data_IF_929989825164
#
_entry.id   IF_929989825164
#
_cell.length_a   1.000
_cell.length_b   1.000
_cell.length_c   1.000
_cell.angle_alpha   90.00
_cell.angle_beta   90.00
_cell.angle_gamma   90.00
#
_symmetry.space_group_name_H-M   'P 1'
#
loop_
_entity.id
_entity.type
_entity.pdbx_description
1 polymer ?
#
# COMPACT_ATOMS: atom_id res chain seq x y z
N UNK A 1 17.30 -20.31 11.51
CA UNK A 1 17.13 -21.04 12.53
C UNK A 1 16.75 -19.83 13.95
N UNK A 2 15.91 -19.16 13.84
CA UNK A 2 15.78 -18.49 14.75
C UNK A 2 14.73 -17.82 14.75
N UNK A 3 13.11 -18.55 14.07
CA UNK A 3 11.62 -18.15 14.68
C UNK A 3 10.82 -18.65 15.41
N UNK A 4 11.15 -19.86 16.27
CA UNK A 4 10.60 -20.50 16.84
C UNK A 4 10.51 -20.28 18.52
N UNK A 5 12.25 -18.95 19.30
CA UNK A 5 11.83 -18.63 20.14
C UNK A 5 11.01 -17.37 20.71
N UNK A 6 10.53 -16.80 19.90
CA UNK A 6 9.80 -15.66 19.73
C UNK A 6 8.13 -15.82 20.45
N UNK A 7 7.47 -17.12 19.72
CA UNK A 7 6.65 -17.58 20.17
C UNK A 7 6.09 -18.04 21.68
N UNK A 8 7.59 -18.77 22.12
CA UNK A 8 7.59 -19.58 23.12
C UNK A 8 7.72 -18.50 24.46
N UNK A 9 7.89 -16.93 24.43
CA UNK A 9 8.26 -15.99 25.08
C UNK A 9 6.73 -15.20 24.78
N UNK A 10 5.90 -15.28 24.26
CA UNK A 10 4.37 -14.78 24.52
C UNK A 10 3.73 -15.82 25.24
N UNK A 11 4.16 -16.99 25.01
CA UNK A 11 2.85 -18.07 26.18
C UNK A 11 3.42 -18.44 27.46
N UNK A 12 4.75 -17.64 27.59
CA UNK A 12 5.49 -17.96 29.52
C UNK A 12 4.83 -16.58 30.04
N UNK A 13 4.80 -15.79 29.08
CA UNK A 13 4.54 -14.31 29.94
C UNK A 13 2.57 -14.52 30.46
N UNK A 14 1.94 -15.47 30.04
CA UNK A 14 0.32 -15.67 30.80
C UNK A 14 0.34 -16.54 31.86
N UNK A 15 0.97 -17.33 32.22
CA UNK A 15 1.43 -18.26 32.98
C UNK A 15 2.04 -17.69 34.61
N UNK A 16 2.86 -16.62 34.66
CA UNK A 16 3.87 -16.16 35.58
C UNK A 16 2.30 -15.15 36.21
N UNK A 17 1.65 -14.08 34.77
CA UNK A 17 1.17 -13.01 35.56
C UNK A 17 -0.24 -13.38 36.72
N UNK A 18 -0.58 -14.89 36.94
CA UNK A 18 -1.78 -14.67 38.07
C UNK A 18 -1.42 -14.90 39.34
N UNK A 19 -0.24 -14.95 39.41
CA UNK A 19 0.49 -15.20 40.91
C UNK A 19 1.06 -13.58 41.10
N UNK A 20 0.91 -12.38 40.41
CA UNK A 20 1.25 -11.10 40.82
C UNK A 20 0.29 -10.54 40.83
N UNK A 21 -1.15 -10.50 40.82
CA UNK A 21 -1.96 -9.74 41.01
C UNK A 21 -2.81 -10.08 42.33
N UNK A 22 -1.89 -10.60 43.21
CA UNK A 22 -1.93 -10.50 44.91
C UNK A 22 -0.98 -10.08 45.57
N UNK A 23 -0.06 -9.25 44.54
CA UNK A 23 0.77 -8.51 45.66
C UNK A 23 1.32 -7.24 45.52
N UNK A 24 0.41 -6.61 44.47
CA UNK A 24 0.45 -5.33 43.99
C UNK A 24 -0.61 -4.10 45.14
N UNK A 25 -1.57 -4.85 45.67
CA UNK A 25 -3.07 -4.54 46.18
C UNK A 25 -1.80 -4.02 47.90
N UNK A 26 -0.30 -3.92 47.88
CA UNK A 26 0.04 -3.79 49.40
C UNK A 26 0.86 -2.62 49.21
N UNK A 27 1.26 -1.74 48.51
CA UNK A 27 2.20 -0.86 48.49
C UNK A 27 1.06 0.32 47.71
N UNK A 28 0.37 0.59 47.53
CA UNK A 28 -0.49 1.95 47.14
C UNK A 28 -0.90 2.74 48.28
N UNK A 29 -1.26 2.32 49.35
CA UNK A 29 -1.53 3.21 50.45
C UNK A 29 -0.51 4.39 50.49
N UNK A 30 0.69 4.46 50.50
CA UNK A 30 1.73 5.57 50.73
C UNK A 30 2.05 6.17 49.75
N UNK A 31 1.60 6.77 49.08
CA UNK A 31 2.06 7.87 48.12
C UNK A 31 0.81 8.77 47.52
N UNK A 32 0.65 9.72 48.27
CA UNK A 32 -0.50 11.23 48.13
C UNK A 32 0.38 12.12 48.02
N UNK A 33 1.42 13.12 47.16
CA UNK A 33 0.92 14.73 47.88
C UNK A 33 2.09 15.10 46.63
N UNK A 34 1.48 16.68 46.31
CA UNK A 34 1.93 17.38 45.05
C UNK A 34 2.45 17.11 43.97
N UNK A 35 2.21 17.91 42.93
CA UNK A 35 1.62 19.58 42.64
C UNK A 35 2.12 19.82 41.47
N UNK A 36 1.53 20.34 40.54
CA UNK A 36 2.54 21.98 39.84
C UNK A 36 2.95 21.88 38.51
N UNK A 37 1.87 22.18 37.45
CA UNK A 37 2.02 22.73 36.31
C UNK A 37 3.23 23.66 35.55
N UNK A 38 2.92 23.44 34.32
CA UNK A 38 3.53 24.68 33.19
C UNK A 38 3.87 24.28 31.85
N UNK A 39 3.74 24.95 30.77
CA UNK A 39 4.13 25.59 29.34
C UNK A 39 4.53 24.94 28.57
N UNK A 40 3.99 25.35 27.34
CA UNK A 40 3.81 24.57 25.52
C UNK A 40 4.68 25.78 24.87
N UNK A 41 4.30 24.98 23.26
CA UNK A 41 5.06 25.63 22.18
C UNK A 41 5.05 24.89 21.19
N UNK A 42 4.29 25.09 19.83
CA UNK A 42 3.78 24.23 19.17
C UNK A 42 4.34 23.25 18.00
N UNK A 43 3.51 22.76 17.37
CA UNK A 43 3.60 21.42 16.63
C UNK A 43 3.45 21.36 14.70
N UNK A 44 4.10 20.57 13.73
CA UNK A 44 3.77 20.56 12.78
C UNK A 44 3.67 18.92 12.17
N UNK A 45 2.71 18.68 12.01
CA UNK A 45 2.57 17.36 10.89
C UNK A 45 2.71 15.58 12.00
N UNK A 46 1.62 15.30 12.19
CA UNK A 46 1.67 14.35 12.79
C UNK A 46 0.04 13.82 12.74
N UNK A 47 -0.64 13.63 11.40
CA UNK A 47 -1.71 13.32 11.24
C UNK A 47 -2.40 12.17 11.41
N UNK A 48 -1.46 10.65 11.36
CA UNK A 48 -1.62 9.16 11.68
C UNK A 48 -1.71 9.28 12.95
N UNK A 49 -0.91 9.45 13.88
CA UNK A 49 -0.82 9.95 15.26
C UNK A 49 -2.29 10.19 16.21
N UNK A 50 -2.62 11.14 15.32
CA UNK A 50 -4.01 11.64 16.42
C UNK A 50 -5.11 10.66 15.78
N UNK A 51 -5.47 9.50 14.95
CA UNK A 51 -6.30 9.32 14.62
C UNK A 51 -6.39 7.95 15.97
N UNK A 52 -5.33 7.48 16.96
CA UNK A 52 -4.89 6.13 17.83
C UNK A 52 -5.67 6.82 19.32
N UNK A 53 -5.62 8.15 19.43
CA UNK A 53 -5.92 8.15 21.01
C UNK A 53 -7.31 8.63 21.04
N UNK A 54 -8.79 8.77 20.32
CA UNK A 54 -9.85 9.43 20.43
C UNK A 54 -10.92 8.41 20.41
N UNK A 55 -10.57 7.46 20.80
CA UNK A 55 -12.13 6.46 21.35
C UNK A 55 -11.83 5.43 22.43
N UNK A 56 -12.99 5.75 23.37
CA UNK A 56 -12.63 4.42 24.53
C UNK A 56 -12.41 5.79 25.81
N UNK A 57 -13.32 5.99 26.96
CA UNK A 57 -12.73 6.26 28.32
C UNK A 57 -11.88 5.34 28.94
N UNK A 58 -11.66 5.37 30.16
CA UNK A 58 -10.56 4.97 31.25
C UNK A 58 -9.93 4.06 31.12
N UNK A 59 -10.33 3.23 30.01
CA UNK A 59 -9.29 2.01 29.88
C UNK A 59 -8.46 1.44 29.39
N UNK A 60 -7.19 1.02 30.15
CA UNK A 60 -5.67 0.99 30.10
C UNK A 60 -6.05 -0.01 28.56
N UNK A 61 -5.25 0.68 28.12
CA UNK A 61 -4.86 0.32 26.51
C UNK A 61 -3.80 -0.90 26.23
N UNK A 62 -4.23 -2.00 25.65
CA UNK A 62 -2.35 -2.46 25.44
C UNK A 62 -1.74 -1.90 24.44
N UNK A 63 -0.55 -1.83 24.93
CA UNK A 63 0.47 -1.51 23.60
C UNK A 63 1.19 -2.57 23.02
N UNK A 64 1.24 -2.10 21.32
CA UNK A 64 2.00 -3.01 20.68
C UNK A 64 3.64 -2.71 20.68
N UNK A 65 4.05 -3.78 20.23
CA UNK A 65 5.61 -4.01 19.91
C UNK A 65 5.86 -3.20 19.35
N UNK A 66 7.16 -2.58 19.27
CA UNK A 66 7.77 -1.73 18.64
C UNK A 66 8.25 -2.36 17.68
N UNK A 67 8.49 -3.42 17.03
CA UNK A 67 9.12 -3.93 16.23
C UNK A 67 7.56 -4.24 15.06
N UNK A 68 6.79 -4.52 15.41
CA UNK A 68 5.09 -4.28 14.82
C UNK A 68 4.79 -3.43 14.31
N UNK A 69 4.99 -2.02 15.31
CA UNK A 69 4.60 -0.74 14.32
C UNK A 69 5.63 -0.42 13.40
N UNK A 70 7.12 -0.71 14.01
CA UNK A 70 7.92 -0.21 12.83
C UNK A 70 7.82 -1.18 11.46
N UNK A 71 7.27 -2.03 11.49
CA UNK A 71 7.24 -3.12 10.19
C UNK A 71 5.83 -2.61 9.68
N UNK A 72 4.81 -2.21 10.45
CA UNK A 72 3.29 -1.41 10.13
C UNK A 72 3.93 0.08 8.71
N UNK A 73 4.85 0.81 10.02
CA UNK A 73 4.98 2.12 8.66
C UNK A 73 5.92 1.68 7.37
N UNK A 74 6.55 1.08 7.45
CA UNK A 74 7.25 0.27 6.58
C UNK A 74 6.78 -0.24 5.58
N UNK A 75 5.36 -1.05 5.84
CA UNK A 75 4.39 -1.24 4.66
C UNK A 75 3.89 -0.43 4.49
N UNK A 76 3.41 1.08 5.26
CA UNK A 76 2.67 2.00 4.67
C UNK A 76 3.85 3.12 4.32
N UNK A 77 4.66 3.42 4.24
CA UNK A 77 5.86 3.58 3.33
C UNK A 77 5.83 3.29 2.05
N UNK A 78 6.38 1.50 1.98
CA UNK A 78 5.89 1.33 0.98
C UNK A 78 5.03 1.41 0.04
N UNK A 79 4.00 1.72 0.48
CA UNK A 79 2.77 1.76 -0.30
C UNK A 79 2.78 3.10 -0.96
N UNK A 80 2.90 3.99 -0.35
CA UNK A 80 2.79 5.59 -0.90
C UNK A 80 4.04 5.73 -1.84
N UNK A 81 5.35 4.69 -1.85
CA UNK A 81 6.36 4.96 -2.86
C UNK A 81 5.85 4.57 -4.01
N UNK A 82 5.05 3.11 -3.84
CA UNK A 82 4.59 2.56 -5.02
C UNK A 82 3.37 3.12 -5.74
N UNK A 83 2.42 3.97 -5.15
CA UNK A 83 1.73 4.55 -5.88
C UNK A 83 1.92 5.96 -6.33
N UNK A 84 3.45 6.42 -5.85
CA UNK A 84 4.06 7.50 -6.75
C UNK A 84 4.71 6.96 -7.73
N UNK A 85 5.28 5.97 -7.58
CA UNK A 85 5.95 4.66 -9.04
C UNK A 85 5.01 4.52 -10.41
N UNK A 86 4.00 4.25 -9.59
CA UNK A 86 2.78 3.59 -10.60
C UNK A 86 2.65 4.77 -11.34
N UNK A 87 1.93 6.25 -10.73
CA UNK A 87 1.71 7.38 -11.23
C UNK A 87 2.86 7.89 -12.20
N UNK A 88 4.57 8.09 -12.23
CA UNK A 88 5.33 8.77 -13.18
C UNK A 88 5.90 7.42 -14.29
N UNK A 89 5.49 6.59 -13.93
CA UNK A 89 5.23 5.16 -14.82
C UNK A 89 4.31 5.21 -16.29
N UNK A 90 3.07 5.57 -15.45
CA UNK A 90 1.63 5.65 -16.44
C UNK A 90 1.56 7.23 -17.12
N UNK A 91 1.99 8.16 -16.36
CA UNK A 91 2.67 9.38 -17.21
C UNK A 91 3.45 9.30 -18.34
N UNK A 92 4.38 8.82 -18.06
CA UNK A 92 5.90 8.39 -18.97
C UNK A 92 5.06 7.80 -20.34
N UNK A 93 4.04 6.65 -20.41
CA UNK A 93 3.56 6.34 -21.77
C UNK A 93 2.37 6.53 -22.23
N UNK A 94 1.74 7.70 -21.19
CA UNK A 94 0.34 8.40 -21.45
C UNK A 94 0.32 9.71 -21.24
N UNK A 95 0.96 10.54 -21.97
CA UNK A 95 1.54 12.32 -21.41
C UNK A 95 -0.50 12.61 -21.12
N UNK A 96 -1.14 12.61 -21.78
CA UNK A 96 -2.66 13.16 -21.95
C UNK A 96 -3.04 13.29 -20.60
N UNK A 97 -3.15 13.89 -19.52
CA UNK A 97 -3.94 13.55 -18.24
C UNK A 97 -5.32 13.35 -18.30
N UNK A 98 -6.26 13.75 -19.51
CA UNK A 98 -7.69 13.67 -19.68
C UNK A 98 -7.81 12.12 -19.67
N UNK A 99 -6.65 10.83 -20.45
CA UNK A 99 -6.71 10.11 -20.60
C UNK A 99 -6.54 9.21 -19.22
N UNK A 100 -5.77 9.78 -18.53
CA UNK A 100 -5.17 9.19 -17.06
C UNK A 100 -6.14 9.33 -16.47
N UNK A 101 -7.05 10.18 -16.25
CA UNK A 101 -8.20 10.45 -15.30
C UNK A 101 -8.93 9.10 -15.05
N UNK A 102 -8.90 8.37 -15.90
CA UNK A 102 -9.94 7.70 -15.95
C UNK A 102 -9.24 5.94 -15.68
N UNK A 103 -8.03 6.14 -15.23
CA UNK A 103 -7.36 5.02 -15.17
C UNK A 103 -6.55 4.26 -16.62
N UNK A 104 -6.84 4.47 -17.71
CA UNK A 104 -6.86 3.86 -18.93
C UNK A 104 -5.40 4.28 -19.05
N UNK A 105 -4.80 3.34 -20.28
CA UNK A 105 -3.29 3.66 -20.61
C UNK A 105 -3.42 3.87 -21.96
N UNK A 106 -4.35 3.54 -22.71
CA UNK A 106 -4.27 3.22 -23.99
C UNK A 106 -5.08 4.96 -25.03
N UNK A 107 -4.49 4.86 -25.90
CA UNK A 107 -4.55 6.03 -26.32
C UNK A 107 -5.88 5.59 -26.99
N UNK A 108 -7.33 6.61 -27.12
CA UNK A 108 -8.72 6.20 -28.00
C UNK A 108 -8.25 6.07 -29.53
N UNK A 109 -9.11 5.70 -29.82
CA UNK A 109 -9.44 5.73 -31.30
C UNK A 109 -8.94 6.88 -32.38
N UNK A 110 -7.90 7.57 -33.31
CA UNK A 110 -8.01 8.85 -33.52
C UNK A 110 -7.46 9.94 -32.87
N UNK A 111 -6.66 9.67 -31.28
CA UNK A 111 -6.39 10.26 -30.84
C UNK A 111 -4.79 10.50 -30.12
N UNK A 112 -4.64 8.88 -30.92
CA UNK A 112 -2.95 9.24 -30.85
C UNK A 112 -2.22 10.04 -31.93
N UNK A 113 -0.76 10.81 -31.33
CA UNK A 113 -0.53 12.03 -32.26
C UNK A 113 -0.05 11.57 -33.52
N UNK A 114 0.40 10.58 -33.95
CA UNK A 114 0.68 10.31 -35.00
C UNK A 114 -0.36 9.95 -36.04
N UNK A 115 -1.23 9.30 -35.64
CA UNK A 115 -3.17 9.27 -36.06
C UNK A 115 -3.66 10.60 -36.51
N UNK A 116 -3.04 11.69 -35.66
CA UNK A 116 -3.81 13.29 -36.03
C UNK A 116 -3.16 13.71 -36.68
N UNK A 117 -1.50 13.33 -36.98
CA UNK A 117 -0.87 13.97 -37.88
C UNK A 117 -1.16 13.26 -39.05
N UNK A 118 -1.93 12.20 -39.50
CA UNK A 118 -1.72 11.54 -40.61
C UNK A 118 -3.07 11.92 -41.05
N UNK A 119 -4.08 12.23 -39.80
CA UNK A 119 -5.34 13.17 -40.70
C UNK A 119 -5.21 14.48 -41.35
N UNK A 120 -3.78 15.23 -40.65
CA UNK A 120 -3.59 16.80 -40.93
C UNK A 120 -2.68 16.62 -42.36
N UNK A 121 -1.92 15.32 -42.02
CA UNK A 121 -0.96 15.20 -43.92
C UNK A 121 -2.20 15.45 -44.81
N UNK A 122 -3.10 14.52 -44.86
CA UNK A 122 -4.43 14.71 -45.86
C UNK A 122 -4.99 15.46 -45.98
N UNK A 123 -5.40 16.83 -44.78
CA UNK A 123 -5.65 18.03 -45.45
C UNK A 123 -5.08 18.54 -45.98
N UNK A 124 -3.61 18.58 -45.37
CA UNK A 124 -2.68 19.54 -46.50
C UNK A 124 -2.34 18.88 -47.92
N UNK A 125 -2.33 17.74 -48.35
CA UNK A 125 -2.10 17.09 -49.29
C UNK A 125 -2.81 17.84 -50.44
N UNK A 126 -4.22 17.95 -49.76
CA UNK A 126 -5.28 18.99 -50.90
C UNK A 126 -5.14 20.07 -51.39
N UNK A 127 -3.72 20.92 -50.75
CA UNK A 127 -3.66 21.93 -51.29
C UNK A 127 -1.84 22.10 -52.10
N UNK A 128 -1.62 20.93 -52.35
CA UNK A 128 -0.67 20.83 -53.23
C UNK A 128 -1.10 20.06 -54.42
N UNK A 129 -0.14 20.12 -55.59
CA UNK A 129 -0.84 19.13 -56.94
C UNK A 129 -0.24 18.07 -56.67
N UNK A 130 -0.19 17.26 -57.90
CA UNK A 130 -0.23 15.82 -57.67
C UNK A 130 0.69 15.35 -57.62
N UNK A 131 1.94 15.93 -58.31
CA UNK A 131 3.75 15.94 -58.11
C UNK A 131 3.80 15.28 -56.79
N UNK A 132 3.15 15.86 -55.70
CA UNK A 132 3.79 15.39 -54.24
C UNK A 132 2.69 14.45 -53.89
N UNK A 133 1.76 13.96 -54.40
CA UNK A 133 1.03 13.06 -53.53
C UNK A 133 1.87 11.71 -53.20
N UNK A 134 2.42 11.49 -53.84
CA UNK A 134 3.29 10.28 -53.37
C UNK A 134 4.18 9.84 -52.09
N UNK A 135 4.94 11.78 -52.01
CA UNK A 135 5.64 12.15 -50.45
C UNK A 135 4.83 12.00 -49.46
N UNK A 136 3.15 12.43 -49.74
CA UNK A 136 2.40 12.58 -48.52
C UNK A 136 1.84 11.06 -48.63
N UNK A 137 1.81 10.26 -49.34
CA UNK A 137 1.38 8.90 -49.32
C UNK A 137 1.99 8.24 -48.34
N UNK A 138 3.51 8.25 -48.54
CA UNK A 138 4.29 7.52 -47.46
C UNK A 138 4.74 8.34 -46.36
N UNK A 139 4.40 9.26 -46.41
CA UNK A 139 4.26 9.54 -44.72
C UNK A 139 3.12 9.57 -43.92
N UNK A 140 2.26 9.36 -44.67
CA UNK A 140 0.66 8.62 -44.16
C UNK A 140 1.70 7.30 -43.63
N UNK A 141 1.97 6.81 -44.23
CA UNK A 141 2.08 5.36 -44.16
C UNK A 141 3.09 4.79 -42.99
N UNK A 142 3.99 5.92 -43.10
CA UNK A 142 4.96 5.56 -41.61
C UNK A 142 4.16 6.39 -40.52
N UNK A 143 3.98 7.44 -39.83
CA UNK A 143 2.81 7.72 -39.41
C UNK A 143 1.70 6.67 -38.49
N UNK A 144 0.93 6.00 -39.57
CA UNK A 144 0.28 5.09 -39.34
C UNK A 144 0.79 3.78 -38.72
N UNK A 145 2.13 3.75 -39.04
CA UNK A 145 2.86 2.23 -38.81
C UNK A 145 3.45 3.00 -37.29
N UNK A 146 4.00 4.20 -37.08
CA UNK A 146 4.49 4.95 -35.52
C UNK A 146 3.08 4.62 -34.89
N UNK A 147 2.40 4.90 -35.34
CA UNK A 147 0.84 4.70 -34.50
C UNK A 147 0.71 3.11 -33.90
N UNK A 148 0.45 2.50 -34.90
CA UNK A 148 0.97 1.04 -34.65
C UNK A 148 1.72 0.74 -33.22
N UNK A 149 3.14 0.84 -33.34
CA UNK A 149 3.80 0.72 -32.36
C UNK A 149 3.70 1.14 -30.86
N UNK A 150 3.43 2.65 -30.93
CA UNK A 150 3.00 3.16 -29.98
C UNK A 150 1.60 2.88 -29.38
N UNK A 151 0.43 2.57 -30.06
CA UNK A 151 -0.49 1.59 -29.21
C UNK A 151 0.00 0.28 -28.42
N UNK A 152 0.86 -0.61 -29.00
CA UNK A 152 1.51 -2.04 -28.91
C UNK A 152 2.16 -1.75 -28.15
N UNK A 153 2.59 -0.78 -27.28
CA UNK A 153 3.79 -0.72 -26.27
C UNK A 153 3.07 0.00 -25.19
N UNK A 154 1.96 0.76 -25.36
CA UNK A 154 0.79 1.33 -24.25
C UNK A 154 0.57 0.17 -23.40
N UNK A 155 -0.45 -1.21 -24.77
CA UNK A 155 -0.68 -2.35 -23.47
C UNK A 155 0.75 -3.02 -22.93
N UNK A 156 1.91 -3.14 -23.81
CA UNK A 156 3.07 -3.55 -23.08
C UNK A 156 3.51 -3.31 -21.72
N UNK A 157 3.27 -1.62 -21.56
CA UNK A 157 3.62 -1.18 -20.58
C UNK A 157 2.74 -1.36 -19.63
N UNK A 158 1.36 -1.39 -19.81
CA UNK A 158 0.41 -1.77 -18.76
C UNK A 158 0.44 -2.59 -18.08
N UNK A 159 0.54 -3.81 -19.05
CA UNK A 159 0.97 -5.42 -18.82
C UNK A 159 1.75 -5.34 -17.65
N UNK A 160 3.10 -4.94 -17.77
CA UNK A 160 4.28 -4.90 -16.98
C UNK A 160 4.22 -3.92 -15.78
N UNK A 161 3.32 -3.22 -15.78
CA UNK A 161 3.31 -2.79 -14.18
C UNK A 161 2.27 -3.19 -13.41
N UNK A 162 1.33 -4.31 -14.01
CA UNK A 162 0.29 -4.28 -13.12
C UNK A 162 0.05 -5.13 -11.94
N UNK A 163 1.13 -5.76 -11.52
CA UNK A 163 1.35 -6.08 -9.76
C UNK A 163 1.48 -4.73 -9.26
N UNK A 164 2.25 -3.79 -9.31
CA UNK A 164 2.11 -2.58 -9.05
C UNK A 164 0.86 -1.52 -8.91
N UNK A 165 0.18 -1.49 -10.11
CA UNK A 165 -1.08 -1.25 -10.09
C UNK A 165 -2.00 -1.82 -9.27
N UNK A 166 -1.64 -3.16 -8.81
CA UNK A 166 -3.05 -4.20 -7.96
C UNK A 166 -2.61 -4.19 -6.55
N UNK A 167 -1.19 -3.88 -6.07
CA UNK A 167 -0.51 -3.49 -4.75
C UNK A 167 -1.52 -2.97 -3.82
N UNK A 168 -2.12 -2.14 -4.09
CA UNK A 168 -3.47 -1.58 -3.24
C UNK A 168 -4.55 -1.86 -2.97
N UNK A 169 -5.11 -2.82 -4.18
CA UNK A 169 -6.16 -3.21 -4.16
C UNK A 169 -6.36 -4.72 -3.30
N UNK A 170 -5.32 -5.62 -3.59
CA UNK A 170 -5.16 -6.88 -3.48
C UNK A 170 -4.62 -6.99 -2.30
N UNK A 171 -3.29 -6.76 -1.73
CA UNK A 171 -2.76 -7.38 -1.25
C UNK A 171 -2.48 -6.09 0.15
N UNK A 172 -2.16 -4.31 -0.13
CA UNK A 172 -2.37 -3.36 0.73
C UNK A 172 -3.56 -3.39 1.38
N UNK A 173 -4.64 -3.63 0.98
CA UNK A 173 -6.21 -3.42 1.48
C UNK A 173 -5.93 -4.93 2.79
N UNK A 174 -6.05 -6.38 1.78
CA UNK A 174 -6.03 -7.13 2.99
C UNK A 174 -4.79 -6.99 4.03
N UNK A 175 -4.00 -6.47 4.12
CA UNK A 175 -3.10 -6.12 5.70
C UNK A 175 -3.88 -4.79 6.58
N UNK A 176 -4.52 -3.67 5.79
CA UNK A 176 -5.01 -3.11 6.02
C UNK A 176 -6.25 -3.43 6.44
N UNK A 177 -7.37 -4.72 5.83
CA UNK A 177 -8.54 -5.10 6.89
C UNK A 177 -7.80 -5.58 7.75
N UNK A 178 -7.15 -7.06 7.96
CA UNK A 178 -6.96 -7.62 9.62
C UNK A 178 -5.80 -6.92 10.41
N UNK A 179 -5.47 -5.47 10.06
CA UNK A 179 -5.05 -4.35 10.73
C UNK A 179 -6.32 -4.15 11.73
N UNK A 180 -7.28 -3.90 11.00
CA UNK A 180 -8.43 -3.27 11.40
C UNK A 180 -9.46 -4.70 12.17
N UNK A 181 -9.04 -5.45 12.39
CA UNK A 181 -9.81 -6.69 12.87
C UNK A 181 -9.11 -7.04 13.98
N UNK A 182 -7.53 -6.80 14.06
CA UNK A 182 -6.49 -6.45 14.91
C UNK A 182 -7.14 -5.62 15.98
N UNK A 183 -7.40 -4.48 15.71
CA UNK A 183 -7.26 -3.25 16.50
C UNK A 183 -9.01 -3.67 17.34
N UNK A 184 -9.39 -4.25 16.62
CA UNK A 184 -11.44 -4.80 17.21
C UNK A 184 -10.94 -5.42 18.51
N UNK A 185 -9.75 -6.53 18.25
CA UNK A 185 -9.72 -7.54 18.89
C UNK A 185 -8.84 -7.22 20.18
N UNK A 186 -7.94 -6.03 20.07
CA UNK A 186 -7.39 -5.52 21.23
C UNK A 186 -8.48 -4.41 22.11
N UNK A 187 -9.39 -3.87 21.30
CA UNK A 187 -9.77 -3.36 22.42
C UNK A 187 -11.29 -3.95 23.09
N UNK A 188 -11.60 -5.42 22.52
CA UNK A 188 -11.95 -6.19 23.00
C UNK A 188 -11.37 -7.07 24.38
N UNK A 189 -10.47 -6.78 23.99
CA UNK A 189 -9.39 -7.80 25.19
C UNK A 189 -9.30 -7.13 26.31
N UNK A 190 -8.90 -5.63 25.87
CA UNK A 190 -8.31 -4.49 27.15
C UNK A 190 -10.20 -4.58 28.06
N UNK A 191 -11.38 -4.37 27.32
CA UNK A 191 -12.20 -4.25 28.03
C UNK A 191 -12.97 -5.64 28.88
N UNK A 192 -12.17 -7.13 28.52
CA UNK A 192 -12.37 -7.74 29.02
C UNK A 192 -11.49 -7.89 30.29
N UNK A 193 -10.05 -7.56 30.07
CA UNK A 193 -9.29 -7.45 31.56
C UNK A 193 -10.09 -6.31 32.32
N UNK A 194 -10.11 -5.22 31.99
CA UNK A 194 -10.72 -4.11 32.68
C UNK A 194 -12.38 -4.87 33.53
N UNK A 195 -13.20 -5.76 32.77
CA UNK A 195 -14.32 -6.24 33.89
C UNK A 195 -13.64 -7.29 34.86
N UNK A 196 -12.58 -8.05 34.59
CA UNK A 196 -12.03 -8.86 35.27
C UNK A 196 -11.64 -7.90 36.60
N UNK A 197 -10.97 -6.92 36.44
CA UNK A 197 -10.60 -5.98 37.69
C UNK A 197 -11.49 -5.56 38.43
N UNK A 198 -12.78 -5.41 37.94
CA UNK A 198 -13.68 -4.98 38.24
C UNK A 198 -14.53 -5.96 39.12
N UNK A 199 -14.40 -7.23 39.42
CA UNK A 199 -15.38 -8.28 39.56
C UNK A 199 -14.92 -8.40 41.04
N UNK A 200 -15.86 -8.40 41.60
CA UNK A 200 -15.57 -8.21 43.69
C UNK A 200 -15.86 -9.56 44.00
N UNK A 201 -16.54 -10.42 43.80
CA UNK A 201 -16.57 -12.30 44.19
C UNK A 201 -16.15 -13.14 43.35
N UNK A 202 -15.55 -14.18 44.15
CA UNK A 202 -14.23 -14.61 42.94
C UNK A 202 -14.93 -15.93 42.10
N UNK A 203 -16.61 -15.89 42.28
CA UNK A 203 -17.51 -16.61 41.01
C UNK A 203 -17.46 -15.56 40.07
N UNK A 204 -17.22 -14.54 39.91
CA UNK A 204 -17.31 -13.50 38.97
C UNK A 204 -16.03 -13.65 38.58
N UNK A 205 -15.10 -13.52 39.39
CA UNK A 205 -13.49 -13.43 38.55
C UNK A 205 -13.40 -14.73 38.04
N UNK A 206 -13.95 -15.94 38.18
CA UNK A 206 -13.74 -17.47 37.61
C UNK A 206 -14.13 -17.05 36.17
N UNK A 207 -15.55 -16.72 36.54
CA UNK A 207 -16.06 -16.56 35.01
C UNK A 207 -15.83 -15.18 34.18
N UNK A 208 -15.24 -14.19 34.33
CA UNK A 208 -14.66 -13.32 33.76
C UNK A 208 -13.37 -14.02 32.98
N UNK A 209 -12.38 -14.62 33.99
CA UNK A 209 -10.87 -14.57 33.57
C UNK A 209 -11.36 -15.96 32.65
N UNK A 210 -12.45 -16.82 32.51
CA UNK A 210 -12.52 -17.37 31.23
C UNK A 210 -12.62 -16.69 30.02
N UNK A 211 -13.46 -15.61 29.87
CA UNK A 211 -13.88 -14.73 29.05
C UNK A 211 -12.46 -13.71 28.33
N UNK A 212 -11.72 -13.55 29.22
CA UNK A 212 -10.54 -12.91 29.15
C UNK A 212 -9.63 -13.95 28.50
N UNK A 213 -9.40 -14.84 28.69
CA UNK A 213 -8.87 -16.04 28.16
C UNK A 213 -8.58 -16.07 26.53
N UNK A 214 -10.37 -16.46 26.29
CA UNK A 214 -11.09 -16.41 25.38
C UNK A 214 -10.67 -15.14 24.11
N UNK A 215 -10.50 -13.84 24.60
CA UNK A 215 -10.16 -12.83 23.91
C UNK A 215 -8.78 -12.51 23.91
N UNK A 216 -7.78 -13.32 24.58
CA UNK A 216 -6.81 -12.86 24.59
C UNK A 216 -6.05 -14.06 23.48
N UNK A 217 -6.94 -15.05 23.25
CA UNK A 217 -6.35 -16.43 22.30
C UNK A 217 -7.12 -15.52 20.84
N UNK A 218 -8.28 -14.83 20.58
CA UNK A 218 -8.13 -14.46 19.73
C UNK A 218 -7.54 -13.04 19.26
N UNK A 219 -6.97 -12.53 20.28
CA UNK A 219 -5.90 -10.94 19.97
C UNK A 219 -4.79 -12.08 19.09
N UNK A 220 -4.48 -12.99 19.88
CA UNK A 220 -2.83 -13.59 19.12
C UNK A 220 -3.12 -14.36 17.96
N UNK A 221 -4.32 -14.96 18.12
CA UNK A 221 -4.51 -15.55 16.43
C UNK A 221 -4.60 -14.28 15.21
N UNK A 222 -5.28 -13.08 15.41
CA UNK A 222 -5.43 -12.10 14.23
C UNK A 222 -4.28 -11.53 14.74
N UNK A 223 -3.22 -11.79 15.72
CA UNK A 223 -1.68 -10.73 15.44
C UNK A 223 -1.05 -11.44 14.37
N UNK A 224 -0.90 -12.88 14.54
CA UNK A 224 -0.47 -13.99 13.73
C UNK A 224 -0.78 -13.88 12.53
N UNK A 225 -1.84 -13.46 12.15
CA UNK A 225 -2.33 -13.01 10.19
C UNK A 225 -1.39 -11.66 10.14
N UNK A 226 -1.83 -10.92 10.81
CA UNK A 226 -1.08 -9.58 10.61
C UNK A 226 0.30 -9.35 10.21
N UNK A 227 0.71 -10.51 10.83
CA UNK A 227 2.49 -10.78 11.05
C UNK A 227 2.65 -11.46 9.98
N UNK A 228 1.77 -12.24 9.50
CA UNK A 228 1.82 -13.20 8.33
C UNK A 228 1.92 -12.29 6.67
N UNK A 229 0.89 -11.30 7.02
CA UNK A 229 0.65 -10.15 6.25
C UNK A 229 1.72 -8.99 5.63
N UNK A 230 2.30 -8.84 6.52
CA UNK A 230 3.88 -8.40 6.98
C UNK A 230 4.79 -8.64 6.22
N UNK A 231 5.01 -10.01 6.58
CA UNK A 231 6.06 -10.99 6.51
C UNK A 231 5.98 -11.31 4.79
N UNK A 232 5.31 -10.91 3.99
CA UNK A 232 5.03 -10.83 2.51
C UNK A 232 5.66 -9.92 1.90
N UNK A 233 5.51 -8.74 2.29
CA UNK A 233 6.77 -7.43 2.27
C UNK A 233 8.03 -7.85 0.97
N UNK A 234 8.67 -8.52 1.49
CA UNK A 234 9.74 -8.78 0.53
C UNK A 234 9.83 -9.11 -0.64
N UNK A 235 8.51 -10.49 -0.80
CA UNK A 235 8.37 -11.39 -1.82
C UNK A 235 7.72 -10.29 -2.92
N UNK A 236 6.82 -9.27 -2.53
CA UNK A 236 6.09 -8.44 -2.78
C UNK A 236 6.75 -7.00 -3.73
N UNK A 237 8.02 -7.01 -2.66
CA UNK A 237 9.08 -6.41 -3.27
C UNK A 237 10.06 -6.88 -4.39
N UNK A 238 10.46 -8.31 -4.44
CA UNK A 238 11.15 -8.58 -5.62
C UNK A 238 10.16 -8.95 -6.97
N UNK A 239 8.87 -9.01 -6.96
CA UNK A 239 7.94 -9.29 -8.20
C UNK A 239 7.99 -7.55 -8.75
N UNK A 240 7.74 -6.63 -7.78
CA UNK A 240 7.59 -5.33 -8.19
C UNK A 240 8.59 -5.03 -9.31
N UNK A 241 10.24 -5.32 -8.56
CA UNK A 241 11.35 -5.08 -9.23
C UNK A 241 11.17 -5.77 -10.33
N UNK A 242 10.93 -7.13 -10.47
CA UNK A 242 10.97 -7.12 -12.14
C UNK A 242 9.60 -6.62 -12.94
N UNK A 243 8.71 -6.31 -12.26
CA UNK A 243 7.25 -5.69 -13.50
C UNK A 243 8.25 -3.99 -13.83
N UNK A 244 9.17 -3.38 -13.27
CA UNK A 244 9.66 -2.06 -13.60
C UNK A 244 11.21 -2.36 -14.29
N UNK A 245 11.57 -3.67 -13.98
CA UNK A 245 12.47 -4.10 -15.47
C UNK A 245 11.96 -4.20 -16.81
N UNK A 246 11.17 -4.98 -16.59
CA UNK A 246 10.00 -5.53 -17.96
C UNK A 246 9.06 -4.21 -18.53
N UNK A 247 9.04 -3.44 -17.62
CA UNK A 247 8.56 -1.63 -18.18
C UNK A 247 9.74 -1.35 -19.08
N UNK A 248 11.20 -1.12 -18.08
CA UNK A 248 12.11 -0.62 -19.17
C UNK A 248 12.14 -1.57 -20.28
N UNK A 249 12.36 -2.87 -20.63
CA UNK A 249 12.05 -3.18 -21.63
C UNK A 249 11.52 -3.16 -22.85
N UNK A 250 10.23 -2.80 -22.67
CA UNK A 250 9.34 -2.51 -22.93
C UNK A 250 9.67 -1.22 -23.74
N UNK A 251 9.93 -0.03 -23.03
CA UNK A 251 10.35 1.19 -23.93
C UNK A 251 11.93 0.98 -24.42
N UNK A 252 12.84 0.12 -24.16
CA UNK A 252 13.76 0.20 -25.08
C UNK A 252 13.60 -0.65 -26.00
N UNK A 253 12.21 -1.51 -26.24
CA UNK A 253 11.84 -1.83 -27.73
C UNK A 253 11.09 -1.46 -28.36
N UNK A 254 10.22 -0.26 -27.57
CA UNK A 254 9.55 0.92 -28.75
C UNK A 254 10.30 1.51 -29.28
N UNK A 255 11.78 2.07 -28.53
CA UNK A 255 12.55 3.14 -29.11
C UNK A 255 13.33 2.04 -30.07
N UNK A 256 13.77 0.87 -30.43
CA UNK A 256 14.39 -0.17 -31.61
C UNK A 256 13.15 0.42 -32.14
N UNK A 257 11.83 -0.32 -32.14
CA UNK A 257 10.56 -0.30 -33.21
C UNK A 257 10.78 0.73 -34.38
N UNK A 258 10.34 2.21 -33.35
CA UNK A 258 10.40 3.61 -33.86
C UNK A 258 11.36 3.78 -34.68
N UNK A 259 12.73 3.90 -34.27
CA UNK A 259 13.74 4.08 -34.97
C UNK A 259 13.87 3.18 -36.04
N UNK A 260 13.86 2.12 -36.28
CA UNK A 260 13.50 1.28 -37.38
C UNK A 260 12.33 1.34 -38.39
N UNK A 261 11.39 1.74 -38.09
CA UNK A 261 10.66 2.75 -38.85
C UNK A 261 10.86 3.91 -39.63
N UNK A 262 11.55 4.44 -38.77
CA UNK A 262 12.15 6.18 -39.29
C UNK A 262 13.29 5.71 -40.17
N UNK A 263 14.08 4.86 -39.60
CA UNK A 263 15.61 4.82 -41.15
C UNK A 263 15.61 4.16 -42.32
N UNK A 264 14.11 3.58 -42.40
CA UNK A 264 14.11 3.05 -44.10
C UNK A 264 13.72 4.33 -45.16
N UNK A 265 13.92 5.54 -44.46
CA UNK A 265 13.58 6.55 -44.88
C UNK A 265 15.35 6.78 -45.92
N UNK A 266 15.36 6.66 -47.09
CA UNK A 266 16.45 7.11 -47.37
C UNK A 266 16.13 8.38 -48.53
N UNK A 267 16.69 9.46 -47.79
CA UNK A 267 16.69 10.82 -47.96
C UNK A 267 17.20 11.48 -49.70
#
# INVERSE_FOLDING_TARGET
>A
MNEVFFICSIVKFTKLRLIDLKEEDKEEEEMSSSGGSGGGTPQKDNGIRRLWNKMGGAVEQTKMAPDFVKNVENYDTYKESVDLLVDRLEIAVQQNPNILANSVIECPPNENPHEKTVASLKIYETYFGTDKAGAFKELCEENKKLAQIERTHQIQARKAIRHLRRFYIEEYKVATDERNKLNKAREHMDLMKHEVKQAKTTEQIEKKAVLYEEAVGAFDSQATKVIECLSQLPTIQQAHVKDIVEYFDTIGQLHTKMSAAIAKREF
#
